data_IF_273008528188
#
_entry.id   IF_273008528188
#
_cell.length_a   1.000
_cell.length_b   1.000
_cell.length_c   1.000
_cell.angle_alpha   90.00
_cell.angle_beta   90.00
_cell.angle_gamma   90.00
#
_symmetry.space_group_name_H-M   'P 1'
#
loop_
_entity.id
_entity.type
_entity.pdbx_description
1 polymer ?
#
# COMPACT_ATOMS: atom_id res chain seq x y z
N UNK A 1 -15.84 3.95 2.80
CA UNK A 1 -14.64 4.69 1.62
C UNK A 1 -13.25 4.37 1.90
N UNK A 2 -12.88 2.96 1.02
CA UNK A 2 -11.28 3.01 1.24
C UNK A 2 -10.63 3.71 0.47
N UNK A 3 -9.48 4.68 1.01
CA UNK A 3 -8.93 5.46 0.32
C UNK A 3 -8.21 4.74 -1.23
N UNK A 4 -8.04 5.42 -2.42
CA UNK A 4 -7.81 4.70 -3.55
C UNK A 4 -6.45 5.00 -3.67
N UNK A 5 -5.35 3.97 -3.25
CA UNK A 5 -3.60 4.19 -3.26
C UNK A 5 -3.20 5.09 -4.81
N UNK A 6 -2.02 6.04 -4.53
CA UNK A 6 -2.05 6.66 -5.31
C UNK A 6 -0.31 6.24 -5.57
N UNK A 7 0.23 6.63 -6.81
CA UNK A 7 1.87 6.42 -6.98
C UNK A 7 2.43 7.33 -5.78
N UNK A 8 3.29 6.88 -5.09
CA UNK A 8 3.91 7.63 -4.35
C UNK A 8 3.50 7.77 -2.51
N UNK A 9 1.84 7.44 -2.48
CA UNK A 9 1.44 7.06 -1.39
C UNK A 9 2.38 6.18 -0.01
N UNK A 10 2.30 6.45 0.91
CA UNK A 10 2.98 5.56 2.21
C UNK A 10 1.46 4.78 2.63
N UNK A 11 1.39 3.34 3.20
CA UNK A 11 0.33 2.88 4.15
C UNK A 11 0.87 1.50 4.65
N UNK A 12 0.65 1.81 5.39
CA UNK A 12 0.71 0.55 7.05
C UNK A 12 -0.26 -0.66 6.94
N UNK A 13 0.58 -1.42 6.46
CA UNK A 13 -0.46 -2.66 7.08
C UNK A 13 -0.29 -3.03 8.50
N UNK A 14 -1.07 -3.76 9.06
CA UNK A 14 -1.24 -4.68 10.06
C UNK A 14 -2.07 -5.55 10.54
N UNK A 15 -1.87 -6.72 10.42
CA UNK A 15 -2.76 -7.53 9.81
C UNK A 15 -3.05 -8.19 11.45
N UNK A 16 -4.36 -8.72 11.78
CA UNK A 16 -4.40 -9.03 13.06
C UNK A 16 -4.03 -10.68 13.45
N UNK A 17 -3.85 -10.64 14.29
CA UNK A 17 -3.23 -11.77 14.92
C UNK A 17 -1.81 -12.57 13.64
N UNK A 18 -1.65 -12.09 13.26
CA UNK A 18 -0.01 -12.02 12.13
C UNK A 18 0.47 -11.08 12.35
N UNK A 19 1.57 -10.70 13.23
CA UNK A 19 2.45 -9.51 13.37
C UNK A 19 3.50 -9.61 12.58
N UNK A 20 4.07 -10.55 11.97
CA UNK A 20 5.03 -11.14 11.34
C UNK A 20 4.61 -10.38 9.69
N UNK A 21 3.43 -10.20 9.19
CA UNK A 21 3.12 -9.34 8.39
C UNK A 21 2.54 -8.30 8.13
N UNK A 22 3.14 -7.78 8.90
CA UNK A 22 2.86 -6.21 9.55
C UNK A 22 4.28 -5.66 8.59
N UNK A 23 4.21 -4.40 7.58
CA UNK A 23 5.02 -3.81 7.18
C UNK A 23 3.98 -2.34 6.53
N UNK A 24 5.26 -1.37 6.55
CA UNK A 24 5.02 -0.08 5.56
C UNK A 24 5.60 -0.01 4.32
N UNK A 25 4.70 0.06 3.23
CA UNK A 25 5.03 0.05 1.94
C UNK A 25 4.61 1.54 1.10
N UNK A 26 5.36 1.74 0.31
CA UNK A 26 5.18 2.26 -0.88
C UNK A 26 4.67 1.92 -2.15
N UNK A 27 3.48 3.15 -2.69
CA UNK A 27 2.78 2.62 -3.70
C UNK A 27 3.85 3.26 -4.66
N UNK A 28 4.44 2.46 -5.84
CA UNK A 28 5.24 2.73 -7.18
C UNK A 28 4.35 2.65 -8.48
N UNK A 29 3.20 1.88 -8.35
CA UNK A 29 2.73 1.52 -9.71
C UNK A 29 1.29 1.27 -9.30
N UNK A 30 0.12 2.15 -9.64
CA UNK A 30 -1.45 1.56 -10.32
C UNK A 30 -1.55 1.14 -11.67
N UNK A 31 -2.14 0.14 -12.08
CA UNK A 31 -2.75 -0.21 -13.01
C UNK A 31 -3.81 -1.41 -12.96
N UNK A 32 -4.41 -1.12 -14.07
CA UNK A 32 -5.76 -1.64 -14.60
C UNK A 32 -5.56 -2.96 -15.60
N UNK A 33 -6.22 -4.11 -15.48
CA UNK A 33 -6.52 -5.26 -16.54
C UNK A 33 -7.37 -5.90 -16.54
N UNK A 34 -8.49 -5.75 -17.61
CA UNK A 34 -10.19 -5.97 -17.75
C UNK A 34 -10.35 -4.72 -16.48
N UNK A 35 -11.02 -6.09 -15.44
CA UNK A 35 -11.60 -5.11 -14.66
C UNK A 35 -11.11 -5.15 -12.97
N UNK A 36 -9.50 -5.58 -13.31
CA UNK A 36 -9.37 -5.96 -12.21
C UNK A 36 -7.87 -5.23 -11.95
N UNK A 37 -7.80 -4.44 -10.79
CA UNK A 37 -7.04 -3.20 -10.58
C UNK A 37 -5.78 -3.96 -9.76
N UNK A 38 -4.78 -3.75 -10.05
CA UNK A 38 -3.68 -4.50 -9.59
C UNK A 38 -2.46 -3.12 -9.46
N UNK A 39 -1.92 -3.11 -7.63
CA UNK A 39 -1.01 -2.11 -7.27
C UNK A 39 0.22 -2.81 -7.47
N UNK A 40 1.75 -1.89 -7.59
CA UNK A 40 2.79 -2.39 -7.07
C UNK A 40 3.53 -1.68 -6.40
N UNK A 41 4.25 -1.89 -5.23
CA UNK A 41 5.00 -1.58 -3.81
C UNK A 41 5.78 -1.72 -3.54
N UNK A 42 6.48 -0.73 -2.74
CA UNK A 42 7.82 -1.02 -2.23
C UNK A 42 7.93 -1.16 -1.01
N UNK A 43 8.12 -2.36 -0.43
CA UNK A 43 8.56 -2.65 1.45
C UNK A 43 9.46 -1.57 1.56
N UNK A 44 9.05 -0.68 2.66
CA UNK A 44 9.80 0.40 2.59
C UNK A 44 11.11 -0.02 4.26
N UNK A 45 11.31 -0.82 4.69
CA UNK A 45 11.87 -1.78 5.52
C UNK A 45 13.49 -2.61 4.54
N UNK A 46 12.41 -3.46 3.95
CA UNK A 46 13.64 -4.38 2.67
C UNK A 46 14.03 -3.58 1.53
N UNK A 47 13.19 -2.89 1.28
CA UNK A 47 13.63 -2.24 -0.37
C UNK A 47 12.83 -2.91 -1.54
N UNK A 48 12.03 -4.14 -0.96
CA UNK A 48 11.89 -5.36 -2.19
C UNK A 48 10.32 -4.53 -2.67
N UNK A 49 10.57 -4.93 -3.81
CA UNK A 49 9.55 -4.95 -5.12
C UNK A 49 8.16 -5.75 -4.90
N UNK A 50 7.16 -5.69 -4.93
CA UNK A 50 5.98 -7.05 -4.87
C UNK A 50 5.22 -6.45 -5.21
N UNK A 51 4.26 -7.00 -5.90
CA UNK A 51 2.49 -6.73 -7.02
C UNK A 51 1.50 -7.76 -6.56
N UNK A 52 0.15 -7.04 -5.99
CA UNK A 52 -0.90 -7.99 -5.74
C UNK A 52 -1.85 -7.30 -6.12
N UNK A 53 -3.35 -7.81 -6.09
CA UNK A 53 -4.60 -7.22 -6.44
C UNK A 53 -4.78 -6.11 -5.29
N UNK A 54 -5.46 -5.34 -5.85
CA UNK A 54 -5.53 -3.66 -4.79
C UNK A 54 -6.28 -4.00 -3.55
N UNK A 55 -7.37 -5.32 -3.76
CA UNK A 55 -8.45 -5.43 -2.82
C UNK A 55 -7.35 -6.11 -1.34
N UNK A 56 -6.55 -6.94 -1.84
CA UNK A 56 -5.74 -7.99 -1.06
C UNK A 56 -4.71 -6.84 -0.37
N UNK A 57 -4.21 -6.04 -1.23
CA UNK A 57 -2.73 -5.54 -0.59
C UNK A 57 -3.21 -4.54 -0.05
N UNK A 58 -4.38 -3.96 0.29
CA UNK A 58 -5.07 -2.79 1.10
C UNK A 58 -5.88 -3.66 1.97
N UNK A 59 -5.98 -5.13 2.14
CA UNK A 59 -6.46 -5.72 2.91
C UNK A 59 -5.65 -5.55 4.88
N UNK A 60 -6.42 -4.77 5.77
CA UNK A 60 -5.74 -4.32 6.80
C UNK A 60 -4.76 -3.07 6.87
N UNK A 61 -4.69 -2.44 5.37
CA UNK A 61 -3.70 -1.54 5.68
C UNK A 61 -4.68 0.10 5.20
N UNK A 62 -3.99 0.93 5.93
CA UNK A 62 -4.18 2.05 6.15
C UNK A 62 -3.13 3.36 5.60
N UNK A 63 -3.71 4.40 4.85
CA UNK A 63 -2.77 5.63 4.36
C UNK A 63 -2.48 5.92 5.54
N UNK A 64 -0.56 6.05 6.06
CA UNK A 64 0.05 6.37 6.82
C UNK A 64 -0.10 7.96 5.93
N UNK A 65 -0.68 8.81 6.43
CA UNK A 65 -1.06 10.38 6.36
C UNK A 65 0.57 11.21 7.36
N UNK A 66 1.62 11.06 6.50
CA UNK A 66 1.74 12.51 7.54
C UNK A 66 1.92 13.42 8.24
N UNK A 67 2.14 13.08 9.24
CA UNK A 67 1.81 13.98 10.28
C UNK A 67 2.44 15.64 9.64
N UNK A 68 2.42 15.92 8.90
CA UNK A 68 2.67 17.03 8.33
C UNK A 68 2.45 17.57 7.28
N UNK A 69 1.87 18.92 7.17
CA UNK A 69 0.85 19.58 6.07
C UNK A 69 1.46 19.72 5.02
N UNK A 70 2.45 19.17 4.47
CA UNK A 70 3.01 18.82 3.06
C UNK A 70 2.68 17.99 2.16
N UNK A 71 1.96 18.33 0.89
CA UNK A 71 2.03 17.67 0.18
C UNK A 71 3.40 18.22 -0.73
N UNK A 72 4.22 16.77 -1.06
CA UNK A 72 5.06 16.59 -2.30
C UNK A 72 4.49 15.72 -3.31
#
# INVERSE_FOLDING_TARGET
MTAQPRIGSVWARRVPDYPQHDRDFRVTGVFTKGDVTYVEVEDLESGSLSRGLLEYMLDYAKPVTGDDGTAY
#
